data_IF_710221074767
#
_entry.id   IF_710221074767
#
_cell.length_a   1.000
_cell.length_b   1.000
_cell.length_c   1.000
_cell.angle_alpha   90.00
_cell.angle_beta   90.00
_cell.angle_gamma   90.00
#
_symmetry.space_group_name_H-M   'P 1'
#
loop_
_entity.id
_entity.type
_entity.pdbx_description
1 polymer ?
#
# COMPACT_ATOMS: atom_id res chain seq x y z
N UNK A 1 -3.99 3.99 -16.26
CA UNK A 1 -5.42 4.81 -16.04
C UNK A 1 -4.29 5.92 -15.26
N UNK A 2 -4.91 7.17 -15.08
CA UNK A 2 -4.59 8.10 -13.93
C UNK A 2 -5.82 8.40 -13.46
N UNK A 3 -5.31 8.48 -11.71
CA UNK A 3 -6.58 8.63 -10.69
C UNK A 3 -5.86 9.03 -9.64
N UNK A 4 -6.96 9.39 -8.43
CA UNK A 4 -6.39 9.97 -6.97
C UNK A 4 -6.76 8.76 -6.20
N UNK A 5 -5.19 8.14 -5.70
CA UNK A 5 -5.56 7.25 -4.46
C UNK A 5 -5.21 8.14 -2.94
N UNK A 6 -5.81 7.50 -2.15
CA UNK A 6 -5.30 7.76 -0.71
C UNK A 6 -4.14 7.14 0.11
N UNK A 7 -3.01 7.67 0.56
CA UNK A 7 -2.30 6.96 0.85
C UNK A 7 -1.98 7.02 2.88
N UNK A 8 -2.18 5.89 3.25
CA UNK A 8 -2.40 5.91 4.99
C UNK A 8 -1.02 5.19 5.24
N UNK A 9 -0.51 5.77 6.70
CA UNK A 9 0.41 5.33 7.36
C UNK A 9 -0.22 4.85 8.09
N UNK A 10 0.60 3.82 8.62
CA UNK A 10 0.51 3.19 10.16
C UNK A 10 1.27 3.53 11.03
N UNK A 11 1.38 3.38 12.44
CA UNK A 11 2.46 4.45 13.77
C UNK A 11 2.02 3.09 14.55
N UNK A 12 2.91 2.17 14.84
CA UNK A 12 2.87 1.51 15.91
C UNK A 12 3.41 2.09 17.22
N UNK A 13 2.75 2.67 18.37
CA UNK A 13 3.12 3.13 19.35
C UNK A 13 2.93 2.01 20.47
N UNK A 14 3.62 2.47 21.63
CA UNK A 14 4.26 1.64 23.09
C UNK A 14 3.64 2.50 24.11
N UNK A 15 2.28 2.04 24.89
CA UNK A 15 2.09 2.99 26.36
C UNK A 15 3.40 2.55 27.19
N UNK A 16 3.00 2.88 28.82
CA UNK A 16 3.71 2.82 29.71
C UNK A 16 3.99 1.67 30.39
N UNK A 17 2.70 0.66 30.12
CA UNK A 17 2.98 -0.49 30.24
C UNK A 17 2.97 -1.39 29.23
N UNK A 18 3.52 -1.04 28.09
CA UNK A 18 4.12 -1.79 27.05
C UNK A 18 3.15 -2.60 26.26
N UNK A 19 2.06 -1.97 26.19
CA UNK A 19 1.26 -2.63 25.02
C UNK A 19 1.27 -1.61 23.74
N UNK A 20 1.50 -2.28 22.66
CA UNK A 20 1.15 -1.96 21.36
C UNK A 20 -0.42 -1.42 20.89
N UNK A 21 0.23 -0.01 20.55
CA UNK A 21 -1.45 0.73 19.93
C UNK A 21 -1.15 0.80 18.73
N UNK A 22 -1.74 0.74 17.45
CA UNK A 22 -1.65 0.92 16.65
C UNK A 22 -2.70 2.05 15.86
N UNK A 23 -1.75 3.04 15.12
CA UNK A 23 -2.41 4.60 15.15
C UNK A 23 -2.41 4.70 13.60
N UNK A 24 -3.39 5.14 12.69
CA UNK A 24 -3.55 5.49 11.14
C UNK A 24 -3.35 7.11 11.04
N UNK A 25 -2.36 7.46 10.23
CA UNK A 25 -2.58 9.33 9.75
C UNK A 25 -3.70 9.29 9.20
N UNK A 26 -3.69 10.35 8.77
CA UNK A 26 -5.20 10.75 7.66
C UNK A 26 -4.59 10.48 6.55
N UNK A 27 -5.96 10.32 5.53
CA UNK A 27 -5.49 9.29 4.51
C UNK A 27 -4.72 11.27 3.72
N UNK A 28 -3.86 10.43 2.90
CA UNK A 28 -3.34 12.47 2.01
C UNK A 28 -3.72 11.91 0.33
N UNK A 29 -4.52 12.52 -0.12
CA UNK A 29 -4.75 12.48 -1.65
C UNK A 29 -3.50 12.78 -2.47
N UNK A 30 -3.32 12.03 -3.40
CA UNK A 30 -2.16 11.98 -3.90
C UNK A 30 -2.25 11.73 -5.54
N UNK A 31 -2.27 11.99 -6.53
CA UNK A 31 -2.26 11.28 -7.99
C UNK A 31 -1.44 9.94 -8.95
N UNK A 32 -2.07 9.15 -9.08
CA UNK A 32 -1.46 8.16 -9.37
C UNK A 32 -1.83 7.85 -10.98
N UNK A 33 -0.57 7.25 -11.69
CA UNK A 33 -0.92 5.95 -12.66
C UNK A 33 -1.04 4.70 -12.20
N UNK A 34 -2.17 4.27 -12.86
CA UNK A 34 -3.11 2.97 -12.11
C UNK A 34 -2.82 1.61 -13.14
N UNK A 35 -1.90 0.70 -12.37
CA UNK A 35 -1.68 -0.51 -13.98
C UNK A 35 -1.93 -1.91 -13.16
N UNK A 36 -1.84 -2.81 -13.73
CA UNK A 36 -1.87 -3.91 -13.13
C UNK A 36 -0.88 -4.91 -13.51
N UNK A 37 -0.32 -5.78 -11.81
CA UNK A 37 0.93 -6.13 -11.97
C UNK A 37 1.02 -7.25 -13.25
N UNK A 38 2.89 -6.51 -13.42
CA UNK A 38 3.12 -7.35 -14.79
C UNK A 38 3.11 -8.82 -14.14
N UNK A 39 3.17 -10.17 -14.97
CA UNK A 39 3.43 -11.26 -14.96
C UNK A 39 4.29 -11.74 -13.85
N UNK A 40 5.77 -11.52 -14.40
CA UNK A 40 7.12 -11.77 -13.67
C UNK A 40 6.84 -11.50 -12.40
N UNK A 41 6.47 -10.38 -11.83
CA UNK A 41 6.52 -9.82 -10.52
C UNK A 41 4.78 -10.37 -9.48
N UNK A 42 4.31 -10.75 -10.35
CA UNK A 42 2.89 -12.15 -9.84
C UNK A 42 3.69 -13.32 -9.43
N UNK A 43 4.81 -13.77 -10.37
CA UNK A 43 4.84 -15.40 -10.00
C UNK A 43 6.33 -14.91 -8.78
N UNK A 44 6.70 -14.12 -9.20
CA UNK A 44 8.06 -14.07 -7.64
C UNK A 44 7.08 -13.50 -6.56
N UNK A 45 6.25 -13.06 -6.63
CA UNK A 45 5.12 -12.23 -5.02
C UNK A 45 4.63 -14.17 -4.75
N UNK A 46 3.74 -14.59 -5.73
CA UNK A 46 3.30 -15.95 -5.22
C UNK A 46 4.28 -17.18 -4.78
N UNK A 47 5.47 -16.62 -4.60
CA UNK A 47 6.35 -17.69 -4.32
C UNK A 47 6.61 -17.65 -2.53
N UNK A 48 6.78 -16.32 -2.66
CA UNK A 48 6.55 -15.41 -1.19
C UNK A 48 5.40 -16.04 -0.10
N UNK A 49 4.13 -15.80 -1.18
CA UNK A 49 2.75 -16.00 -0.25
C UNK A 49 1.78 -14.90 -0.70
N UNK A 50 2.66 -13.87 -1.72
CA UNK A 50 2.22 -12.85 -1.81
C UNK A 50 0.95 -12.54 -2.60
N UNK A 51 0.15 -11.72 -2.94
CA UNK A 51 -0.45 -11.81 -3.89
C UNK A 51 -1.13 -10.54 -4.55
N UNK A 52 0.12 -9.76 -5.48
CA UNK A 52 -0.10 -8.33 -5.89
C UNK A 52 -1.09 -8.04 -7.06
N UNK A 53 -1.93 -7.11 -6.48
CA UNK A 53 -3.29 -7.11 -7.57
C UNK A 53 -3.27 -5.88 -8.26
N UNK A 54 -2.21 -4.84 -8.03
CA UNK A 54 -2.33 -3.45 -8.00
C UNK A 54 -0.85 -2.70 -7.94
N UNK A 55 -0.44 -1.87 -9.10
CA UNK A 55 0.67 -1.28 -8.93
C UNK A 55 0.00 0.26 -9.19
N UNK A 56 0.52 1.27 -8.21
CA UNK A 56 0.11 2.53 -8.24
C UNK A 56 1.78 3.41 -8.22
N UNK A 57 1.56 3.81 -9.80
CA UNK A 57 2.89 4.57 -9.72
C UNK A 57 2.77 6.32 -9.41
N UNK A 58 3.55 6.95 -8.34
CA UNK A 58 3.17 8.09 -7.89
C UNK A 58 4.39 9.04 -7.97
N UNK A 59 4.57 10.31 -7.76
CA UNK A 59 5.90 11.13 -7.45
C UNK A 59 6.09 10.96 -6.37
N UNK A 60 7.68 10.52 -6.65
CA UNK A 60 8.66 10.82 -4.97
C UNK A 60 8.34 11.33 -3.86
N UNK A 61 8.02 12.73 -4.03
CA UNK A 61 7.69 13.93 -3.61
C UNK A 61 6.28 13.67 -3.00
N UNK A 62 5.99 12.84 -3.26
CA UNK A 62 3.76 12.76 -2.50
C UNK A 62 4.22 11.01 -1.87
N UNK A 63 5.22 10.76 -2.10
CA UNK A 63 5.25 9.38 -0.81
C UNK A 63 6.44 9.55 0.13
N UNK A 64 5.59 9.11 1.04
CA UNK A 64 6.72 9.01 2.74
C UNK A 64 6.21 8.16 3.58
N UNK A 65 6.41 6.80 2.62
CA UNK A 65 6.48 6.01 2.90
C UNK A 65 5.27 5.06 4.01
N UNK A 66 4.36 5.51 3.37
CA UNK A 66 2.74 5.03 3.73
C UNK A 66 2.67 3.81 3.28
N UNK A 67 2.38 2.65 3.99
CA UNK A 67 2.54 1.24 3.64
C UNK A 67 0.80 1.32 3.18
N UNK A 68 0.41 1.95 3.58
CA UNK A 68 -1.09 0.96 2.33
C UNK A 68 -1.90 2.60 1.75
N UNK A 69 -2.78 2.06 0.69
CA UNK A 69 -3.22 3.00 -0.08
C UNK A 69 -4.69 2.10 -0.24
N UNK A 70 -5.83 3.26 -0.67
CA UNK A 70 -7.30 3.17 -0.68
C UNK A 70 -7.49 3.78 -2.53
N UNK A 71 -8.17 2.75 -2.78
CA UNK A 71 -8.27 3.62 -4.31
C UNK A 71 -9.78 2.39 -4.68
N UNK A 72 -10.96 3.46 -4.57
CA UNK A 72 -12.34 2.89 -5.85
C UNK A 72 -12.68 1.99 -4.34
N UNK A 73 -12.95 2.91 -3.26
CA UNK A 73 -13.57 2.19 -2.33
C UNK A 73 -12.75 0.65 -1.80
N UNK A 74 -11.36 0.45 -2.11
CA UNK A 74 -11.03 -0.73 -1.40
C UNK A 74 -9.60 -0.38 -0.72
N UNK A 75 -8.97 -1.10 0.17
CA UNK A 75 -7.47 -0.89 0.60
C UNK A 75 -6.89 -1.66 0.64
N UNK A 76 -5.31 -1.42 0.28
CA UNK A 76 -4.30 -2.26 -0.55
C UNK A 76 -3.32 -1.58 0.36
N UNK A 77 -2.66 -2.92 0.56
CA UNK A 77 -1.29 -3.36 1.39
C UNK A 77 -0.26 -3.15 0.51
N UNK A 78 0.92 -1.81 0.57
CA UNK A 78 1.97 -1.76 0.09
C UNK A 78 2.99 -2.97 0.51
N UNK A 79 3.39 -4.07 -0.83
CA UNK A 79 4.00 -4.91 -0.23
C UNK A 79 5.90 -4.79 -1.13
N UNK A 80 5.89 -3.76 -1.91
CA UNK A 80 6.88 -3.43 -2.56
C UNK A 80 6.84 -2.52 -3.16
N UNK A 81 7.92 -1.48 -3.63
CA UNK A 81 8.47 -0.20 -3.76
C UNK A 81 9.48 -0.56 -4.68
N UNK A 82 9.28 -0.09 -6.11
CA UNK A 82 10.17 0.18 -6.98
C UNK A 82 10.75 1.69 -7.11
N UNK A 83 11.50 2.86 -6.91
CA UNK A 83 12.38 3.78 -7.68
C UNK A 83 12.71 4.11 -8.84
N UNK A 84 12.31 4.76 -9.71
CA UNK A 84 12.56 4.47 -11.30
C UNK A 84 12.92 6.26 -11.39
N UNK A 85 14.12 6.27 -11.19
CA UNK A 85 14.79 7.89 -11.41
C UNK A 85 14.53 8.40 -10.36
N UNK A 86 14.35 10.14 -10.68
CA UNK A 86 14.51 10.47 -9.29
C UNK A 86 13.13 10.90 -8.93
N UNK A 87 12.16 10.94 -9.64
CA UNK A 87 10.58 11.50 -9.70
C UNK A 87 9.27 10.64 -9.57
N UNK A 88 9.76 9.51 -9.78
CA UNK A 88 8.79 8.43 -10.01
C UNK A 88 9.02 6.93 -8.95
N UNK A 89 7.94 7.00 -8.08
CA UNK A 89 7.84 5.42 -7.50
C UNK A 89 6.89 4.95 -7.74
N UNK A 90 6.66 3.39 -8.38
CA UNK A 90 5.59 2.39 -8.70
C UNK A 90 5.72 1.35 -6.97
N UNK A 91 4.51 1.94 -6.64
CA UNK A 91 4.15 0.96 -5.06
C UNK A 91 3.48 -0.23 -5.77
N UNK A 92 3.69 -1.61 -5.37
CA UNK A 92 2.99 -3.03 -5.88
C UNK A 92 2.68 -2.93 -4.72
N UNK A 93 0.98 -3.41 -4.70
CA UNK A 93 0.26 -3.85 -3.79
C UNK A 93 -0.71 -4.75 -3.74
N UNK A 94 -1.35 -5.32 -2.62
CA UNK A 94 -2.13 -6.38 -2.43
C UNK A 94 -3.09 -6.05 -1.97
N UNK A 95 -4.81 -6.82 -2.20
CA UNK A 95 -5.61 -6.35 -1.33
C UNK A 95 -5.16 -6.63 -0.07
N UNK A 96 -5.72 -5.59 0.96
CA UNK A 96 -5.74 -6.33 2.19
C UNK A 96 -7.38 -6.62 2.90
N UNK A 97 -6.93 -7.31 3.37
CA UNK A 97 -8.55 -7.97 3.83
C UNK A 97 -8.79 -7.82 5.14
N UNK A 98 -9.54 -7.78 5.59
CA UNK A 98 -9.45 -7.16 7.06
C UNK A 98 -10.98 -8.33 7.63
N UNK A 99 -10.36 -9.19 8.39
CA UNK A 99 -11.56 -10.20 8.56
C UNK A 99 -12.16 -9.06 10.25
N UNK A 100 -13.44 -9.39 10.03
CA UNK A 100 -14.50 -8.82 10.79
C UNK A 100 -14.74 -9.97 11.70
N UNK A 101 -14.66 -10.15 13.01
CA UNK A 101 -15.50 -11.55 14.00
C UNK A 101 -14.97 -12.50 13.41
N UNK A 102 -14.09 -12.77 12.59
CA UNK A 102 -13.71 -13.90 12.30
C UNK A 102 -13.75 -14.92 12.79
N UNK A 103 -14.74 -14.92 12.39
CA UNK A 103 -15.20 -15.59 12.28
C UNK A 103 -14.84 -16.67 11.99
N UNK A 104 -14.53 -16.87 11.90
CA UNK A 104 -14.22 -18.10 11.43
C UNK A 104 -14.87 -18.55 11.51
#
# INVERSE_FOLDING_TARGET
>A
MEDVIKLIKETITKDEYGNEKVTTSEPKEVFALIASVGRNEFYAAAHAGLKPEITFQIRVADYDREGMAEYDGMTYQVIRTYQTGSDWIELVCERKVVNYGNRP
#
